data_IF_744972651427
#
_entry.id   IF_744972651427
#
_cell.length_a   1.000
_cell.length_b   1.000
_cell.length_c   1.000
_cell.angle_alpha   90.00
_cell.angle_beta   90.00
_cell.angle_gamma   90.00
#
_symmetry.space_group_name_H-M   'P 1'
#
loop_
_entity.id
_entity.type
_entity.pdbx_description
1 polymer ?
#
# COMPACT_ATOMS: atom_id res chain seq x y z
N UNK A 1 -20.76 18.24 15.99
CA UNK A 1 -20.34 17.22 14.90
C UNK A 1 -19.01 16.30 15.37
N UNK A 2 -18.54 15.81 16.08
CA UNK A 2 -17.09 15.06 16.21
C UNK A 2 -16.99 13.98 14.94
N UNK A 3 -16.98 14.37 14.10
CA UNK A 3 -16.89 12.71 13.02
C UNK A 3 -15.48 12.26 13.78
N UNK A 4 -15.43 10.61 14.26
CA UNK A 4 -14.09 10.39 14.26
C UNK A 4 -13.60 10.16 13.13
N UNK A 5 -12.50 10.51 12.80
CA UNK A 5 -12.21 9.65 11.32
C UNK A 5 -12.03 8.27 12.19
N UNK A 6 -12.47 6.98 10.87
CA UNK A 6 -12.81 5.74 11.73
C UNK A 6 -11.20 5.34 11.30
N UNK A 7 -10.71 4.76 12.83
CA UNK A 7 -9.25 4.20 12.37
C UNK A 7 -9.42 3.22 11.53
N UNK A 8 -8.83 3.50 10.37
CA UNK A 8 -8.49 2.80 8.58
C UNK A 8 -7.58 2.16 9.36
N UNK A 9 -7.46 0.75 10.11
CA UNK A 9 -7.36 -0.27 10.37
C UNK A 9 -7.25 -1.13 8.98
N UNK A 10 -5.88 -1.05 8.00
CA UNK A 10 -5.82 -1.62 6.91
C UNK A 10 -5.64 -3.18 7.25
N UNK A 11 -6.81 -3.66 7.48
CA UNK A 11 -6.68 -5.52 7.44
C UNK A 11 -6.69 -5.44 6.57
N UNK A 12 -5.19 -5.71 5.36
CA UNK A 12 -4.65 -6.43 4.37
C UNK A 12 -3.84 -7.36 4.87
N UNK A 13 -4.08 -8.43 5.78
CA UNK A 13 -4.05 -9.40 5.47
C UNK A 13 -4.70 -10.04 3.85
N UNK A 14 -4.63 -9.81 2.60
CA UNK A 14 -4.99 -10.34 1.71
C UNK A 14 -3.83 -12.03 1.55
N UNK A 15 -4.33 -12.81 2.83
CA UNK A 15 -4.77 -14.19 2.13
C UNK A 15 -4.82 -14.37 0.51
N UNK A 16 -4.07 -14.76 0.01
CA UNK A 16 -4.38 -15.29 -0.97
C UNK A 16 -5.25 -15.18 -1.95
N UNK A 17 -5.76 -14.58 -2.28
CA UNK A 17 -7.07 -15.03 -4.08
C UNK A 17 -6.05 -15.90 -4.96
N UNK A 18 -5.58 -17.14 -4.15
CA UNK A 18 -5.22 -18.46 -5.44
C UNK A 18 -6.54 -19.78 -4.86
N UNK A 19 -6.77 -19.95 -5.69
CA UNK A 19 -8.03 -20.99 -5.79
C UNK A 19 -9.33 -20.86 -6.18
N UNK A 20 -9.22 -21.26 -6.90
CA UNK A 20 -10.64 -22.08 -7.96
C UNK A 20 -12.24 -21.58 -7.41
N UNK A 21 -12.80 -20.96 -8.63
CA UNK A 21 -14.29 -21.01 -8.88
C UNK A 21 -14.65 -22.07 -8.92
N UNK A 22 -15.13 -22.76 -7.90
CA UNK A 22 -15.91 -23.89 -8.39
C UNK A 22 -17.52 -23.73 -8.17
N UNK A 23 -18.08 -23.71 -9.48
CA UNK A 23 -19.48 -23.86 -8.94
C UNK A 23 -20.57 -25.00 -8.74
N UNK A 24 -21.13 -24.50 -7.23
CA UNK A 24 -22.17 -25.75 -6.87
C UNK A 24 -22.75 -25.25 -5.54
N UNK A 25 -24.08 -25.23 -5.52
CA UNK A 25 -25.57 -25.42 -6.02
C UNK A 25 -26.13 -25.84 -4.91
N UNK A 26 -26.85 -24.69 -4.26
CA UNK A 26 -28.21 -25.37 -3.97
C UNK A 26 -28.91 -26.12 -4.01
N UNK A 27 -28.93 -27.63 -2.80
CA UNK A 27 -30.57 -28.35 -2.84
C UNK A 27 -30.40 -29.23 -1.48
N UNK A 28 -31.10 -29.11 -0.86
CA UNK A 28 -31.68 -29.93 0.42
C UNK A 28 -32.19 -31.59 0.61
N UNK A 29 -31.50 -32.31 1.68
CA UNK A 29 -32.13 -33.19 1.96
C UNK A 29 -32.06 -34.68 0.94
N UNK A 30 -32.18 -35.77 1.95
CA UNK A 30 -32.93 -36.16 3.13
C UNK A 30 -32.17 -36.87 4.33
N UNK A 31 -32.95 -36.86 5.29
CA UNK A 31 -32.72 -37.94 6.29
C UNK A 31 -32.64 -39.72 6.30
N UNK A 32 -31.41 -39.58 7.76
CA UNK A 32 -31.23 -41.08 7.87
C UNK A 32 -31.50 -41.09 9.96
N UNK A 33 -32.78 -41.56 10.25
CA UNK A 33 -33.37 -41.92 11.25
C UNK A 33 -32.32 -42.69 12.16
N UNK A 34 -32.44 -42.56 13.58
CA UNK A 34 -32.59 -43.52 14.41
C UNK A 34 -33.86 -42.87 15.79
N UNK A 35 -34.24 -44.18 16.24
CA UNK A 35 -35.38 -44.01 16.75
C UNK A 35 -35.27 -43.94 18.14
N UNK A 36 -36.25 -43.17 18.92
CA UNK A 36 -36.55 -43.89 20.53
C UNK A 36 -38.23 -43.45 19.91
N UNK A 37 -38.71 -44.13 20.61
CA UNK A 37 -40.02 -44.28 21.10
C UNK A 37 -40.63 -43.92 22.31
N UNK A 38 -41.82 -43.15 22.09
CA UNK A 38 -42.68 -42.92 23.61
C UNK A 38 -43.32 -41.47 23.82
N UNK A 39 -44.59 -41.36 23.39
CA UNK A 39 -45.51 -40.52 24.17
C UNK A 39 -45.99 -39.37 23.27
N UNK A 40 -47.56 -39.86 24.01
CA UNK A 40 -48.70 -38.46 23.30
C UNK A 40 -48.34 -37.19 24.05
N UNK A 41 -49.10 -36.12 23.45
CA UNK A 41 -50.32 -35.35 23.57
C UNK A 41 -50.02 -34.17 24.72
N UNK A 42 -49.47 -32.84 24.20
CA UNK A 42 -49.86 -31.76 23.97
C UNK A 42 -49.61 -30.47 23.42
N UNK A 43 -50.50 -29.28 22.33
CA UNK A 43 -50.37 -28.37 22.07
C UNK A 43 -49.88 -27.13 23.48
N UNK A 44 -49.24 -27.01 23.28
CA UNK A 44 -48.90 -25.51 23.29
C UNK A 44 -47.41 -24.93 22.54
N UNK A 45 -47.21 -24.33 21.99
CA UNK A 45 -46.07 -23.42 21.47
C UNK A 45 -45.75 -22.25 22.11
N UNK A 46 -44.68 -22.20 22.45
CA UNK A 46 -43.96 -20.81 23.30
C UNK A 46 -43.84 -19.69 21.88
N UNK A 47 -45.21 -19.11 21.73
CA UNK A 47 -45.02 -17.95 20.71
C UNK A 47 -43.51 -17.33 21.08
N UNK A 48 -42.82 -16.99 20.65
CA UNK A 48 -41.58 -17.04 20.46
C UNK A 48 -41.34 -15.67 19.04
N UNK A 49 -42.63 -14.72 19.93
CA UNK A 49 -42.79 -13.55 19.42
C UNK A 49 -41.32 -12.20 19.27
N UNK A 50 -39.97 -12.66 18.82
CA UNK A 50 -39.09 -12.04 18.70
C UNK A 50 -39.56 -11.93 17.35
N UNK A 51 -39.84 -10.78 16.83
CA UNK A 51 -39.37 -9.91 15.82
C UNK A 51 -37.60 -9.99 15.58
N UNK A 52 -37.18 -10.86 14.84
CA UNK A 52 -36.24 -10.58 14.40
C UNK A 52 -36.22 -9.48 13.25
N UNK A 53 -35.96 -8.18 13.98
CA UNK A 53 -35.77 -6.80 13.49
C UNK A 53 -34.84 -7.44 12.38
N UNK A 54 -34.80 -7.74 11.03
CA UNK A 54 -33.69 -7.54 10.48
C UNK A 54 -32.58 -6.47 10.57
N UNK A 55 -31.77 -6.27 11.29
CA UNK A 55 -30.76 -5.11 11.45
C UNK A 55 -30.45 -4.70 9.90
N UNK A 56 -30.71 -3.79 9.81
CA UNK A 56 -30.56 -3.16 8.61
C UNK A 56 -29.31 -3.33 7.52
N UNK A 57 -29.28 -4.40 6.42
CA UNK A 57 -28.17 -4.66 6.56
C UNK A 57 -27.24 -3.68 6.04
N UNK A 58 -25.85 -3.93 6.91
CA UNK A 58 -24.61 -3.16 6.27
C UNK A 58 -24.10 -3.29 5.30
N UNK A 59 -24.32 -3.24 4.27
CA UNK A 59 -23.54 -3.86 2.83
C UNK A 59 -23.85 -2.64 1.59
N UNK A 60 -23.11 -3.00 0.53
CA UNK A 60 -23.04 -2.26 -0.64
C UNK A 60 -24.35 -2.07 -1.47
N UNK A 61 -25.31 -1.24 -1.51
CA UNK A 61 -26.25 -0.49 -1.72
C UNK A 61 -26.10 0.24 -3.61
N UNK A 62 -26.58 -0.12 -4.68
CA UNK A 62 -26.78 0.48 -5.49
C UNK A 62 -26.51 0.03 -6.66
N UNK A 63 -25.76 0.18 -8.17
CA UNK A 63 -25.64 0.01 -8.90
C UNK A 63 -24.08 -0.45 -8.64
N UNK A 64 -23.10 -0.98 -10.27
CA UNK A 64 -21.72 -1.42 -9.89
C UNK A 64 -21.21 -0.01 -9.99
N UNK A 65 -19.91 0.62 -9.28
CA UNK A 65 -19.37 1.26 -9.41
C UNK A 65 -17.87 1.09 -10.46
N UNK A 66 -17.66 2.10 -11.64
CA UNK A 66 -16.78 1.41 -12.54
C UNK A 66 -15.24 2.56 -12.50
N UNK A 67 -14.19 2.06 -13.20
CA UNK A 67 -13.05 2.29 -13.33
C UNK A 67 -13.40 3.74 -13.67
N UNK A 68 -14.40 4.20 -14.67
CA UNK A 68 -14.61 5.81 -15.11
C UNK A 68 -15.19 6.63 -14.20
N UNK A 69 -16.16 6.17 -13.73
CA UNK A 69 -16.75 7.01 -12.57
C UNK A 69 -15.52 7.14 -11.48
N UNK A 70 -14.97 6.41 -10.95
CA UNK A 70 -13.68 6.49 -9.92
C UNK A 70 -12.74 7.64 -10.64
N UNK A 71 -12.59 7.49 -12.13
CA UNK A 71 -11.42 8.67 -12.34
C UNK A 71 -12.32 10.12 -12.73
N UNK A 72 -13.63 9.81 -13.36
CA UNK A 72 -14.05 11.20 -13.04
C UNK A 72 -14.05 11.91 -11.80
N UNK A 73 -14.53 10.94 -10.71
CA UNK A 73 -14.48 11.37 -9.32
C UNK A 73 -12.96 11.99 -8.59
N UNK A 74 -12.20 11.00 -9.30
CA UNK A 74 -10.58 11.18 -8.02
C UNK A 74 -9.71 11.53 -8.98
N UNK A 75 -9.60 11.12 -10.38
CA UNK A 75 -8.85 11.46 -11.10
C UNK A 75 -7.37 10.83 -10.69
N UNK A 76 -6.73 9.98 -10.86
CA UNK A 76 -5.72 9.14 -10.34
C UNK A 76 -4.64 9.59 -10.93
N UNK A 77 -4.02 10.38 -9.94
CA UNK A 77 -1.90 10.66 -10.28
C UNK A 77 -1.00 9.44 -9.89
N UNK A 78 -0.46 9.58 -10.50
CA UNK A 78 0.74 8.41 -10.31
C UNK A 78 1.72 9.03 -9.21
N UNK A 79 2.49 8.51 -8.58
CA UNK A 79 3.55 8.70 -7.11
C UNK A 79 4.54 9.58 -8.26
N UNK A 80 4.45 10.63 -7.60
CA UNK A 80 6.32 11.16 -7.73
C UNK A 80 7.56 10.14 -7.26
N UNK A 81 8.30 10.34 -8.00
CA UNK A 81 9.91 9.68 -8.10
C UNK A 81 10.33 9.82 -6.82
N UNK A 82 11.06 8.89 -6.10
CA UNK A 82 11.16 8.68 -4.89
C UNK A 82 12.19 9.68 -4.33
N UNK A 83 11.45 10.53 -3.49
CA UNK A 83 11.87 11.92 -2.84
C UNK A 83 13.46 11.68 -1.90
N UNK A 84 13.38 10.51 -0.97
CA UNK A 84 14.29 10.43 0.26
C UNK A 84 13.93 11.22 1.37
N UNK A 85 12.92 11.95 1.31
CA UNK A 85 12.50 13.37 2.18
C UNK A 85 12.24 13.06 3.55
N UNK A 86 12.37 11.84 4.05
CA UNK A 86 11.71 11.62 5.23
C UNK A 86 13.06 10.83 6.02
N UNK A 87 13.60 11.14 7.12
CA UNK A 87 14.57 10.46 7.88
C UNK A 87 13.97 8.90 8.61
N UNK A 88 14.70 8.24 9.10
CA UNK A 88 14.30 7.11 9.34
C UNK A 88 13.65 6.85 10.97
N UNK A 89 13.83 8.24 11.87
CA UNK A 89 13.15 8.66 12.98
C UNK A 89 11.58 9.05 12.67
N UNK A 90 11.63 9.80 11.44
CA UNK A 90 10.27 10.33 11.19
C UNK A 90 9.54 9.40 10.37
N UNK A 91 10.20 8.73 10.05
CA UNK A 91 9.51 6.98 9.74
C UNK A 91 8.73 6.36 10.87
N UNK A 92 9.36 5.89 11.69
CA UNK A 92 9.24 5.40 13.39
C UNK A 92 8.41 6.03 13.81
N UNK A 93 8.25 7.54 13.71
CA UNK A 93 6.75 8.42 14.25
C UNK A 93 5.76 8.45 13.43
N UNK A 94 5.68 8.19 12.46
CA UNK A 94 4.27 7.80 11.64
C UNK A 94 4.15 6.18 11.34
N UNK A 95 5.13 5.34 11.66
CA UNK A 95 4.79 4.32 11.57
C UNK A 95 3.85 3.80 13.39
N UNK A 96 4.20 4.74 14.53
CA UNK A 96 3.52 4.60 15.85
C UNK A 96 2.26 5.48 15.60
N UNK A 97 1.70 6.28 15.04
CA UNK A 97 1.03 7.33 14.57
C UNK A 97 -0.33 5.95 13.80
N UNK A 98 0.20 5.61 12.73
CA UNK A 98 -0.64 4.56 12.27
C UNK A 98 -0.94 3.48 13.08
N UNK A 99 -0.02 2.88 14.30
CA UNK A 99 -0.53 1.37 14.80
C UNK A 99 -1.35 2.48 15.89
N UNK A 100 -1.56 3.29 16.15
CA UNK A 100 -2.59 4.17 17.26
C UNK A 100 -3.74 4.55 16.96
N UNK A 101 -3.94 4.75 15.87
CA UNK A 101 -4.82 5.73 14.95
C UNK A 101 -4.79 6.91 14.89
N UNK A 102 -4.98 7.82 14.18
CA UNK A 102 -5.22 9.20 14.32
C UNK A 102 -6.58 9.57 13.70
N UNK A 103 -6.72 11.20 14.56
CA UNK A 103 -8.17 11.67 14.44
C UNK A 103 -8.14 12.29 13.19
N UNK A 104 -7.19 12.98 12.31
CA UNK A 104 -6.98 13.58 10.91
C UNK A 104 -5.97 12.54 10.13
N UNK A 105 -6.13 12.82 8.70
CA UNK A 105 -4.48 12.29 8.00
C UNK A 105 -3.97 12.83 8.75
N UNK A 106 -3.78 14.27 8.62
CA UNK A 106 -2.26 15.07 8.88
C UNK A 106 -1.38 14.80 10.44
N UNK A 107 -2.52 14.26 11.18
CA UNK A 107 -2.30 13.41 12.45
C UNK A 107 -0.73 12.50 12.42
N UNK A 108 -1.12 11.83 11.29
CA UNK A 108 0.46 10.96 10.64
C UNK A 108 1.20 11.48 10.74
N UNK A 109 1.25 12.76 9.94
CA UNK A 109 2.75 13.12 9.82
C UNK A 109 3.06 14.27 10.74
N UNK A 110 2.46 14.05 11.91
CA UNK A 110 3.02 15.18 12.90
C UNK A 110 4.31 15.00 13.50
N UNK A 111 4.81 16.05 13.76
CA UNK A 111 6.20 16.04 14.43
C UNK A 111 7.46 15.61 13.40
N UNK A 112 6.84 16.04 11.70
CA UNK A 112 8.17 15.76 11.31
C UNK A 112 8.47 16.43 10.39
N UNK A 113 9.57 16.52 9.58
CA UNK A 113 10.20 17.99 8.84
C UNK A 113 8.96 18.56 7.62
N UNK A 114 8.46 19.55 7.38
CA UNK A 114 8.24 19.97 6.35
C UNK A 114 8.17 19.35 4.57
N UNK A 115 9.29 18.76 4.54
CA UNK A 115 10.32 17.94 3.57
C UNK A 115 9.61 16.52 3.49
N UNK A 116 9.93 15.96 5.07
CA UNK A 116 8.94 14.38 4.79
C UNK A 116 7.07 14.83 5.05
N UNK A 117 6.44 15.50 5.36
CA UNK A 117 5.33 15.50 5.12
C UNK A 117 4.84 16.05 3.92
N UNK A 118 5.45 17.16 3.03
CA UNK A 118 5.36 17.18 1.82
C UNK A 118 5.54 16.27 0.78
N UNK A 119 6.15 14.92 0.92
CA UNK A 119 6.71 14.02 0.41
C UNK A 119 5.03 13.00 0.70
N UNK A 120 4.53 12.27 2.25
CA UNK A 120 3.82 11.29 2.37
C UNK A 120 2.59 12.06 2.22
N UNK A 121 2.09 13.45 2.37
CA UNK A 121 0.93 13.88 2.42
C UNK A 121 0.50 14.89 1.01
N UNK A 122 -0.42 14.44 0.00
CA UNK A 122 -0.40 15.82 -1.04
C UNK A 122 -1.86 15.99 -0.97
N UNK A 123 -2.40 17.13 -1.86
CA UNK A 123 -4.07 17.45 -1.71
C UNK A 123 -3.86 16.74 -2.84
N UNK A 124 -5.49 16.58 -3.40
CA UNK A 124 -6.18 15.32 -4.48
C UNK A 124 -5.34 16.08 -5.80
N UNK A 125 -5.47 17.78 -6.11
CA UNK A 125 -5.38 18.91 -7.08
C UNK A 125 -3.34 18.55 -7.63
N UNK A 126 -2.83 17.99 -6.49
CA UNK A 126 -1.25 17.75 -7.00
C UNK A 126 -0.97 17.19 -8.42
N UNK A 127 -0.13 17.70 -9.25
CA UNK A 127 0.07 16.64 -10.34
C UNK A 127 0.61 15.11 -9.71
N UNK A 128 1.18 14.90 -8.45
CA UNK A 128 1.63 13.61 -8.24
C UNK A 128 1.14 13.56 -6.81
N UNK A 129 0.29 12.41 -6.66
CA UNK A 129 -0.09 11.95 -5.38
C UNK A 129 1.13 11.06 -4.47
N UNK A 130 1.35 11.68 -2.89
CA UNK A 130 1.82 11.04 -2.11
C UNK A 130 1.24 9.57 -2.00
N UNK A 131 2.02 9.07 -0.86
CA UNK A 131 1.03 7.92 -0.10
C UNK A 131 -0.18 8.30 0.80
N UNK A 132 -0.45 9.87 0.84
CA UNK A 132 -1.68 10.13 1.79
C UNK A 132 -2.49 11.19 0.50
N UNK A 133 -3.81 11.28 0.44
CA UNK A 133 -4.25 12.23 0.01
C UNK A 133 -5.50 12.81 0.33
N UNK A 134 -4.99 13.99 0.84
CA UNK A 134 -6.30 15.01 1.86
C UNK A 134 -6.80 15.54 0.33
N UNK A 135 -8.30 15.68 0.79
CA UNK A 135 -9.33 16.51 -0.15
C UNK A 135 -9.63 17.13 0.55
N UNK A 136 -9.34 17.32 1.59
CA UNK A 136 -9.70 19.05 2.23
C UNK A 136 -8.58 19.34 3.14
N UNK A 137 -8.14 20.76 3.29
CA UNK A 137 -7.04 21.28 3.95
C UNK A 137 -6.88 20.90 5.42
N UNK A 138 -8.23 20.90 6.06
CA UNK A 138 -8.03 19.88 7.19
C UNK A 138 -8.02 18.56 7.69
N UNK A 139 -7.34 18.21 6.75
CA UNK A 139 -7.00 16.25 6.72
C UNK A 139 -7.95 15.58 7.53
N UNK A 140 -9.25 15.90 7.19
CA UNK A 140 -10.59 15.36 7.32
C UNK A 140 -11.14 14.49 6.85
N UNK A 141 -11.04 14.67 5.17
CA UNK A 141 -11.29 13.86 4.28
C UNK A 141 -10.05 13.59 3.63
N UNK A 142 -10.05 12.33 2.84
CA UNK A 142 -8.96 11.84 2.27
C UNK A 142 -8.76 10.10 1.94
N UNK A 143 -7.88 9.76 1.61
CA UNK A 143 -7.79 8.69 2.01
C UNK A 143 -6.13 8.15 1.85
N UNK A 144 -5.75 6.73 2.08
CA UNK A 144 -4.19 5.86 1.52
C UNK A 144 -4.55 5.70 0.20
N UNK A 145 -3.27 6.48 -0.48
CA UNK A 145 -3.41 6.16 -1.59
C UNK A 145 -2.42 4.70 -1.99
N UNK A 146 -2.51 3.27 -1.65
CA UNK A 146 -1.70 2.34 -1.89
C UNK A 146 -1.58 1.79 -2.66
N UNK A 147 -1.95 2.88 -3.96
CA UNK A 147 -1.68 2.77 -5.33
C UNK A 147 -0.51 3.09 -5.60
N UNK A 148 -0.01 4.46 -4.64
CA UNK A 148 1.57 4.88 -5.05
C UNK A 148 2.55 3.69 -5.18
N UNK A 149 2.55 2.79 -3.89
CA UNK A 149 3.44 2.03 -4.08
C UNK A 149 3.50 1.13 -4.96
N UNK A 150 2.68 0.99 -5.65
CA UNK A 150 2.52 -0.36 -6.60
C UNK A 150 3.30 0.80 -7.99
N UNK A 151 2.81 1.78 -7.78
CA UNK A 151 2.74 2.78 -9.36
C UNK A 151 4.44 3.07 -9.49
N UNK A 152 5.14 3.03 -7.99
CA UNK A 152 6.54 3.21 -7.75
C UNK A 152 7.64 2.44 -8.62
N UNK A 153 6.84 1.26 -8.88
CA UNK A 153 7.57 0.42 -9.53
C UNK A 153 7.48 -0.31 -11.04
N UNK A 154 7.27 1.14 -11.50
CA UNK A 154 6.82 1.20 -13.05
C UNK A 154 5.91 0.37 -13.55
N UNK A 155 4.91 0.20 -12.36
CA UNK A 155 3.43 -0.54 -12.81
C UNK A 155 2.30 0.81 -12.50
N UNK A 156 2.21 1.58 -13.53
CA UNK A 156 1.36 2.88 -12.83
C UNK A 156 0.11 1.95 -13.12
N UNK A 157 -0.21 1.56 -14.64
CA UNK A 157 -1.45 0.52 -14.53
C UNK A 157 -2.28 -0.10 -13.61
N UNK A 158 -1.36 -0.88 -12.71
CA UNK A 158 -1.43 -1.63 -11.70
C UNK A 158 -1.98 -0.71 -10.36
N UNK A 159 -0.44 0.41 -10.47
CA UNK A 159 -1.20 1.56 -9.38
C UNK A 159 -2.43 2.55 -9.32
N UNK A 160 -2.95 2.68 -10.39
CA UNK A 160 -4.30 3.01 -10.80
C UNK A 160 -5.28 2.13 -10.23
N UNK A 161 -5.37 0.65 -10.56
CA UNK A 161 -6.15 -0.66 -10.59
C UNK A 161 -6.29 -0.76 -8.97
N UNK A 162 -4.87 -0.91 -8.62
CA UNK A 162 -5.01 -0.89 -6.86
C UNK A 162 -5.63 0.49 -5.87
N UNK A 163 -5.73 1.22 -6.44
CA UNK A 163 -6.34 2.39 -5.76
C UNK A 163 -7.54 2.45 -6.02
N UNK A 164 -8.41 2.29 -7.48
CA UNK A 164 -9.31 1.99 -7.72
C UNK A 164 -10.39 1.32 -7.03
N UNK A 165 -9.74 0.09 -6.89
CA UNK A 165 -10.51 -1.09 -6.00
C UNK A 165 -10.44 -0.42 -4.44
N UNK A 166 -9.60 0.11 -4.11
CA UNK A 166 -9.40 0.60 -2.25
C UNK A 166 -10.26 1.46 -2.25
N UNK A 167 -10.78 2.28 -3.38
CA UNK A 167 -11.76 3.42 -3.38
C UNK A 167 -13.15 3.11 -3.54
N UNK A 168 -13.59 2.20 -4.75
CA UNK A 168 -14.49 1.33 -4.44
C UNK A 168 -15.11 0.57 -3.80
N UNK A 169 -14.32 0.10 -2.87
CA UNK A 169 -14.35 -0.51 -1.19
C UNK A 169 -14.81 0.17 -0.40
N UNK A 170 -14.08 1.10 -0.23
CA UNK A 170 -14.49 2.53 0.73
C UNK A 170 -15.96 3.07 0.35
N UNK A 171 -16.51 3.31 -0.85
CA UNK A 171 -17.75 3.96 -1.31
C UNK A 171 -18.68 2.55 -0.92
N UNK A 172 -18.20 1.55 -1.38
CA UNK A 172 -19.62 0.49 -1.56
C UNK A 172 -19.71 0.38 0.21
N UNK A 173 -18.62 0.47 0.97
CA UNK A 173 -19.00 -0.45 2.41
C UNK A 173 -19.09 1.08 3.22
N UNK A 174 -19.35 2.59 2.70
CA UNK A 174 -19.13 3.83 3.62
C UNK A 174 -20.14 3.38 4.77
N UNK A 175 -21.53 3.23 4.02
CA UNK A 175 -22.40 2.81 5.40
C UNK A 175 -22.25 2.07 6.56
N UNK A 176 -21.57 0.83 6.90
CA UNK A 176 -21.31 0.21 7.51
C UNK A 176 -20.00 0.64 9.00
N UNK A 177 -20.96 1.20 9.33
CA UNK A 177 -20.38 2.21 10.71
C UNK A 177 -20.16 1.10 11.82
N UNK A 178 -20.91 -0.43 12.17
CA UNK A 178 -20.58 -0.89 13.61
C UNK A 178 -19.62 -1.79 13.49
N UNK A 179 -17.91 -0.65 14.08
CA UNK A 179 -17.22 -1.17 13.84
C UNK A 179 -15.64 -1.44 12.41
N UNK A 180 -14.46 -2.00 13.15
CA UNK A 180 -13.92 -2.80 11.39
C UNK A 180 -14.72 -4.00 11.25
N UNK A 181 -15.26 -5.02 11.63
CA UNK A 181 -16.33 -6.13 12.00
C UNK A 181 -16.81 -5.80 10.66
N UNK A 182 -17.92 -4.98 11.10
CA UNK A 182 -19.17 -4.44 10.01
C UNK A 182 -18.18 -4.30 8.43
N UNK A 183 -17.12 -3.64 8.50
CA UNK A 183 -16.70 -2.85 7.43
C UNK A 183 -15.71 -4.31 6.83
N UNK A 184 -15.20 -4.90 7.69
CA UNK A 184 -14.75 -6.24 6.96
C UNK A 184 -15.81 -7.59 6.34
N UNK A 185 -16.79 -7.55 7.06
CA UNK A 185 -17.89 -8.04 6.21
C UNK A 185 -18.58 -8.07 5.28
N UNK A 186 -18.38 -6.52 5.04
CA UNK A 186 -18.88 -5.65 3.66
C UNK A 186 -18.12 -5.95 2.52
N UNK A 187 -16.56 -6.57 2.62
CA UNK A 187 -15.79 -6.20 1.67
C UNK A 187 -16.03 -7.36 0.68
N UNK A 188 -16.10 -8.94 0.86
CA UNK A 188 -16.62 -9.88 0.06
C UNK A 188 -17.50 -9.58 -0.83
N UNK A 189 -19.17 -9.15 -0.17
CA UNK A 189 -20.12 -8.45 -1.14
C UNK A 189 -20.07 -7.13 -2.02
N UNK A 190 -18.86 -6.51 -1.70
CA UNK A 190 -19.02 -4.82 -2.12
C UNK A 190 -18.11 -5.85 -3.30
N UNK A 191 -16.90 -6.32 -3.54
CA UNK A 191 -15.95 -7.41 -4.39
C UNK A 191 -17.06 -8.45 -5.08
N UNK A 192 -17.92 -9.04 -4.48
CA UNK A 192 -18.83 -10.06 -5.52
C UNK A 192 -19.99 -8.74 -6.15
N UNK A 193 -20.03 -7.34 -5.96
CA UNK A 193 -21.11 -6.84 -6.83
C UNK A 193 -20.76 -5.53 -7.05
N UNK A 194 -20.80 -4.48 -6.48
CA UNK A 194 -20.80 -3.03 -6.69
C UNK A 194 -19.01 -3.23 -7.52
N UNK A 195 -17.71 -3.53 -6.57
CA UNK A 195 -16.66 -3.43 -7.08
C UNK A 195 -16.16 -5.05 -8.12
N UNK A 196 -16.97 -5.72 -8.42
CA UNK A 196 -16.58 -6.90 -9.14
C UNK A 196 -15.60 -6.38 -10.67
N UNK A 197 -15.85 -5.44 -11.21
CA UNK A 197 -15.51 -4.83 -12.63
C UNK A 197 -13.83 -4.90 -11.97
N UNK A 198 -13.90 -3.30 -11.27
CA UNK A 198 -13.06 -3.37 -10.74
C UNK A 198 -11.59 -4.01 -10.25
N UNK A 199 -12.23 -4.93 -9.58
CA UNK A 199 -11.64 -6.08 -8.40
C UNK A 199 -11.17 -7.06 -10.26
N UNK A 200 -11.42 -7.35 -11.67
CA UNK A 200 -11.15 -8.03 -12.27
C UNK A 200 -10.47 -7.13 -12.69
N UNK A 201 -10.87 -6.07 -13.18
CA UNK A 201 -9.03 -4.89 -14.10
C UNK A 201 -8.12 -4.88 -12.91
N UNK A 202 -8.23 -4.83 -11.68
CA UNK A 202 -7.32 -5.06 -11.14
C UNK A 202 -6.14 -6.46 -11.13
N UNK A 203 -6.84 -7.43 -11.18
CA UNK A 203 -6.59 -8.64 -11.15
C UNK A 203 -5.64 -8.77 -12.78
N UNK A 204 -6.60 -7.95 -14.14
CA UNK A 204 -5.52 -8.14 -15.17
C UNK A 204 -4.39 -7.26 -14.84
N UNK A 205 -4.57 -6.20 -14.62
CA UNK A 205 -3.69 -5.32 -14.73
C UNK A 205 -2.26 -5.63 -13.71
N UNK A 206 -2.27 -6.27 -12.52
CA UNK A 206 -1.50 -6.13 -11.23
C UNK A 206 -1.33 -7.52 -11.29
N UNK A 207 -0.29 -8.43 -12.47
CA UNK A 207 -0.28 -9.91 -12.37
C UNK A 207 1.73 -10.38 -11.40
N UNK A 208 1.50 -9.16 -11.05
CA UNK A 208 3.04 -9.49 -10.25
C UNK A 208 2.93 -10.11 -8.78
N UNK A 209 2.67 -11.13 -8.48
CA UNK A 209 2.62 -11.41 -6.83
C UNK A 209 3.99 -10.90 -6.27
N UNK A 210 5.20 -10.50 -6.36
CA UNK A 210 6.15 -10.23 -5.66
C UNK A 210 5.92 -8.66 -5.27
N UNK A 211 4.65 -7.79 -5.73
CA UNK A 211 4.89 -6.69 -5.42
C UNK A 211 3.47 -6.13 -4.47
N UNK A 212 3.00 -7.06 -4.52
CA UNK A 212 2.03 -7.50 -3.27
C UNK A 212 2.75 -7.53 -1.81
N UNK A 213 3.60 -8.10 -1.92
CA UNK A 213 4.24 -8.45 -0.52
C UNK A 213 4.88 -6.93 -0.10
N UNK A 214 5.12 -6.29 -1.01
CA UNK A 214 5.84 -5.28 -0.79
C UNK A 214 5.30 -4.00 -0.91
N UNK A 215 3.90 -3.64 -1.01
CA UNK A 215 3.20 -3.14 -0.94
C UNK A 215 1.71 -3.50 -0.01
N UNK A 216 2.02 -3.98 0.71
CA UNK A 216 0.95 -4.46 1.70
C UNK A 216 0.22 -3.77 2.64
N UNK A 217 0.71 -2.67 2.83
CA UNK A 217 0.41 -1.19 3.74
C UNK A 217 1.00 0.34 3.35
N UNK A 218 -0.13 1.12 3.50
CA UNK A 218 0.15 2.22 3.41
C UNK A 218 2.36 2.67 3.65
N UNK A 219 2.40 2.24 5.39
CA UNK A 219 3.87 2.35 5.94
C UNK A 219 4.88 1.58 4.87
N UNK A 220 4.61 1.06 3.76
CA UNK A 220 5.61 0.70 2.82
C UNK A 220 5.02 1.36 1.71
N UNK A 221 4.80 2.18 1.30
CA UNK A 221 4.14 2.97 0.58
C UNK A 221 5.21 4.12 0.86
N UNK A 222 5.20 4.39 2.10
CA UNK A 222 5.70 5.53 2.34
C UNK A 222 7.61 5.37 2.60
N UNK A 223 7.53 4.27 3.32
CA UNK A 223 9.23 3.80 3.09
C UNK A 223 9.80 3.89 1.12
N UNK A 224 8.77 3.38 0.99
CA UNK A 224 9.64 3.24 -1.11
C UNK A 224 9.21 4.83 -1.33
N UNK A 225 8.52 5.65 -1.17
CA UNK A 225 8.16 6.78 -1.81
C UNK A 225 9.11 8.03 -1.28
N UNK A 226 9.01 7.76 0.35
CA UNK A 226 9.72 9.12 1.14
C UNK A 226 11.02 8.59 1.54
N UNK A 227 11.07 7.50 2.07
CA UNK A 227 12.56 6.84 2.55
C UNK A 227 13.79 6.96 1.96
N UNK A 228 14.89 7.27 2.42
CA UNK A 228 15.80 6.34 2.39
C UNK A 228 16.08 5.14 1.40
N UNK A 229 16.57 5.30 0.23
CA UNK A 229 17.11 4.04 -0.45
C UNK A 229 17.73 2.83 0.15
N UNK A 230 17.45 1.65 0.43
CA UNK A 230 18.30 1.14 1.35
C UNK A 230 19.60 0.52 0.43
N UNK A 231 20.43 1.58 0.74
CA UNK A 231 22.20 1.18 0.41
C UNK A 231 22.27 -0.32 0.39
N UNK A 232 22.28 -1.04 -0.61
CA UNK A 232 22.62 -2.33 -0.47
C UNK A 232 23.91 -2.13 -0.09
N UNK A 233 24.12 -2.49 1.25
CA UNK A 233 25.50 -2.50 1.81
C UNK A 233 26.66 -3.53 0.75
N UNK A 234 27.57 -3.10 0.11
CA UNK A 234 27.97 -3.46 -0.92
C UNK A 234 28.66 -4.78 -0.60
N UNK A 235 28.44 -5.66 -1.19
CA UNK A 235 28.69 -7.22 -0.94
C UNK A 235 30.11 -6.77 -0.67
N UNK A 236 30.58 -7.86 0.73
CA UNK A 236 32.45 -7.81 0.88
C UNK A 236 33.46 -8.25 0.09
N UNK A 237 32.87 -8.59 -1.40
CA UNK A 237 34.02 -8.85 -2.68
C UNK A 237 33.87 -7.77 -3.85
N UNK A 238 32.90 -6.46 -4.13
CA UNK A 238 33.06 -5.86 -4.48
C UNK A 238 34.49 -4.68 -4.22
N UNK A 239 34.51 -4.37 -3.14
CA UNK A 239 35.74 -3.43 -2.91
C UNK A 239 36.75 -3.90 -3.47
N UNK A 240 37.07 -5.19 -3.47
CA UNK A 240 38.53 -6.14 -4.08
C UNK A 240 38.77 -5.45 -6.10
N UNK A 241 37.51 -5.70 -6.68
CA UNK A 241 37.89 -4.72 -7.98
C UNK A 241 37.98 -3.58 -8.51
N UNK A 242 37.59 -3.04 -7.59
CA UNK A 242 37.51 -1.72 -7.67
C UNK A 242 39.41 -0.71 -7.35
N UNK A 243 40.24 -1.78 -6.53
CA UNK A 243 41.23 -1.41 -6.08
C UNK A 243 42.92 -2.06 -7.14
N UNK A 244 41.99 -3.14 -7.98
CA UNK A 244 42.66 -3.68 -8.93
C UNK A 244 43.03 -2.82 -10.04
N UNK A 245 41.32 -2.02 -10.50
CA UNK A 245 41.88 -0.71 -11.35
C UNK A 245 43.04 0.34 -11.43
N UNK A 246 43.14 0.43 -9.90
CA UNK A 246 43.67 1.89 -9.23
C UNK A 246 45.09 1.60 -9.38
N UNK A 247 45.78 0.35 -9.49
CA UNK A 247 47.15 -0.19 -9.13
C UNK A 247 47.87 -0.32 -10.67
N UNK A 248 47.55 0.40 -11.45
CA UNK A 248 48.79 0.91 -12.99
C UNK A 248 49.41 2.32 -13.14
N UNK A 249 49.93 3.03 -11.59
CA UNK A 249 50.35 4.41 -12.13
C UNK A 249 51.94 3.79 -11.91
N UNK A 250 52.70 3.56 -12.70
CA UNK A 250 54.20 3.35 -12.39
C UNK A 250 54.84 4.70 -11.68
N UNK A 251 55.35 3.92 -10.50
CA UNK A 251 56.29 4.67 -9.51
C UNK A 251 57.79 4.93 -10.53
N UNK A 252 57.94 6.54 -10.46
CA UNK A 252 59.42 6.76 -10.87
C UNK A 252 60.01 6.57 -9.93
N UNK A 253 61.11 5.65 -9.94
CA UNK A 253 62.25 5.49 -9.48
C UNK A 253 63.53 6.58 -9.07
N UNK A 254 64.27 6.56 -8.10
CA UNK A 254 64.62 7.71 -7.88
C UNK A 254 66.32 7.27 -7.98
N UNK A 255 67.53 7.37 -8.71
CA UNK A 255 68.33 7.13 -8.68
C UNK A 255 69.42 8.07 -9.85
N UNK A 256 70.44 8.60 -9.77
CA UNK A 256 72.07 8.78 -8.69
C UNK A 256 72.29 9.65 -9.28
N UNK A 257 73.20 10.39 -8.59
CA UNK A 257 74.06 11.37 -9.10
C UNK A 257 75.62 9.98 -9.42
N UNK A 258 76.33 10.39 -10.53
CA UNK A 258 77.73 10.19 -10.60
C UNK A 258 78.08 10.98 -11.50
N UNK A 259 79.64 11.17 -11.51
CA UNK A 259 80.39 12.26 -12.18
C UNK A 259 81.38 11.65 -13.20
N UNK A 260 80.81 12.47 -14.28
CA UNK A 260 82.44 12.17 -15.49
C UNK A 260 82.55 13.13 -16.73
N UNK A 261 83.76 13.52 -16.09
CA UNK A 261 84.48 14.96 -16.82
C UNK A 261 84.74 14.52 -18.23
N UNK A 262 84.52 15.33 -19.29
CA UNK A 262 85.67 15.97 -20.04
C UNK A 262 85.74 16.72 -21.43
N UNK A 263 86.08 17.83 -21.20
CA UNK A 263 86.94 18.67 -22.58
C UNK A 263 85.91 19.21 -23.61
N UNK A 264 85.81 20.31 -24.10
CA UNK A 264 86.41 21.00 -24.84
C UNK A 264 86.34 22.60 -25.40
N UNK A 265 87.13 23.50 -24.87
CA UNK A 265 87.43 24.82 -25.58
C UNK A 265 86.41 25.81 -26.02
N UNK A 266 86.96 27.07 -25.39
CA UNK A 266 86.68 28.22 -25.83
C UNK A 266 87.38 28.39 -27.61
N UNK A 267 86.50 29.38 -28.39
CA UNK A 267 87.13 30.87 -27.77
C UNK A 267 86.30 31.70 -27.77
N UNK A 268 86.47 32.84 -27.73
CA UNK A 268 86.77 34.56 -27.82
C UNK A 268 85.84 35.01 -29.10
N UNK A 269 85.16 36.09 -28.46
CA UNK A 269 85.28 37.63 -28.69
C UNK A 269 84.58 38.35 -27.80
#
# INVERSE_FOLDING_TARGET
MSGRLLAFTSVFTMAGFGGALGVGGCSSDPATSAAIDGGEDAKDTPVDGGKDSEAKACGPQGGPITMEALESEYGWKAPAARQSACTPAEIAKIQERLERGASSLLDFVKETSETCKACVVTPKESSSWGPIVVLNERGTDGFFNFGACYGSFDMSVCGKATQYLELCINTACKGCVEGTAGREQCIPDALASQCEAVAAQRKADCMNSSIEHRCQNVLEGIKRLCGAAATTAAEPGQARKARSAAGSQAIPKPSARDDASSSRSLPTH
#
